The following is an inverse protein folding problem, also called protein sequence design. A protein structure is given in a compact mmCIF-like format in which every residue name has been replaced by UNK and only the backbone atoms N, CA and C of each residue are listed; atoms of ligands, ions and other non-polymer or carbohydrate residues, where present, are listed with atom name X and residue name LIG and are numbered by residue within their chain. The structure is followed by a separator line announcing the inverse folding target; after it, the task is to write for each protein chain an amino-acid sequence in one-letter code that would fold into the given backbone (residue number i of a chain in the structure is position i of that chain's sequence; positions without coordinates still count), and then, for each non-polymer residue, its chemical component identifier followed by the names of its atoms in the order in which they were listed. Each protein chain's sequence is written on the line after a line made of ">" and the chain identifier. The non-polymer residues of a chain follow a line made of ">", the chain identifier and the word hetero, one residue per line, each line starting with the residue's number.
data_IF_657806451104
#
_entry.id   IF_657806451104
#
_cell.length_a   1.000
_cell.length_b   1.000
_cell.length_c   1.000
_cell.angle_alpha   90.00
_cell.angle_beta   90.00
_cell.angle_gamma   90.00
#
_symmetry.space_group_name_H-M   'P 1'
#
loop_
_entity.id
_entity.type
_entity.pdbx_description
1 polymer ?
#
# COMPACT_ATOMS: atom_id res chain seq x y z
N UNK A 1 13.11 -16.54 -11.29
CA UNK A 1 14.15 -16.99 -12.13
C UNK A 1 14.06 -16.92 -13.51
N UNK A 2 13.01 -15.55 -13.86
CA UNK A 2 13.45 -15.19 -15.22
C UNK A 2 14.39 -14.29 -15.50
N UNK A 3 15.26 -13.27 -14.81
CA UNK A 3 15.83 -12.34 -14.77
C UNK A 3 17.35 -13.06 -14.19
N UNK A 4 17.48 -14.16 -13.56
CA UNK A 4 19.15 -14.40 -13.06
C UNK A 4 19.32 -15.61 -13.98
N UNK A 5 18.23 -15.88 -14.62
CA UNK A 5 19.03 -17.21 -15.52
C UNK A 5 19.23 -16.80 -16.90
N UNK A 6 18.35 -15.46 -17.27
CA UNK A 6 18.92 -15.09 -18.30
C UNK A 6 20.42 -14.61 -19.36
N UNK A 7 20.92 -15.68 -19.75
CA UNK A 7 22.19 -15.33 -20.78
C UNK A 7 22.62 -13.94 -21.27
N UNK A 8 21.34 -13.04 -22.01
CA UNK A 8 21.83 -11.72 -22.57
C UNK A 8 21.99 -10.82 -21.61
N UNK A 9 21.43 -11.08 -20.64
CA UNK A 9 21.46 -10.09 -19.34
C UNK A 9 22.63 -10.72 -18.85
N UNK A 10 23.05 -11.26 -18.34
CA UNK A 10 24.25 -11.90 -17.25
C UNK A 10 25.61 -11.87 -18.48
N UNK A 11 25.57 -11.39 -19.69
CA UNK A 11 26.70 -11.68 -21.00
C UNK A 11 26.72 -10.22 -21.26
N UNK A 12 25.83 -9.07 -21.11
CA UNK A 12 26.03 -8.19 -20.64
C UNK A 12 26.73 -7.50 -19.71
N UNK A 13 27.74 -6.44 -20.31
CA UNK A 13 28.88 -5.96 -18.86
C UNK A 13 27.80 -4.68 -18.42
N UNK A 14 26.77 -4.16 -19.00
CA UNK A 14 25.74 -3.15 -18.48
C UNK A 14 24.79 -3.78 -17.80
N UNK A 15 24.38 -4.38 -17.57
CA UNK A 15 23.19 -5.31 -17.17
C UNK A 15 23.53 -6.50 -15.59
N UNK A 16 24.69 -6.91 -16.31
CA UNK A 16 25.51 -8.27 -15.20
C UNK A 16 25.39 -7.59 -14.44
N UNK A 17 26.29 -6.45 -13.68
CA UNK A 17 26.36 -5.89 -12.23
C UNK A 17 25.22 -5.74 -11.70
N UNK A 18 23.92 -4.82 -12.65
CA UNK A 18 22.86 -4.97 -11.97
C UNK A 18 22.19 -6.04 -11.31
N UNK A 19 22.00 -7.18 -12.26
CA UNK A 19 21.25 -8.13 -12.01
C UNK A 19 21.86 -8.91 -10.52
N UNK A 20 23.31 -8.63 -10.61
CA UNK A 20 23.77 -9.45 -9.40
C UNK A 20 24.01 -8.40 -7.97
N UNK A 21 23.77 -7.23 -8.54
CA UNK A 21 23.55 -6.69 -7.16
C UNK A 21 22.36 -6.64 -6.87
N UNK A 22 21.24 -6.73 -7.28
CA UNK A 22 19.52 -6.84 -6.84
C UNK A 22 18.91 -8.24 -6.94
N UNK A 23 19.54 -8.82 -7.39
CA UNK A 23 18.96 -9.75 -7.68
C UNK A 23 20.18 -11.22 -7.19
N UNK A 24 20.88 -11.58 -6.68
CA UNK A 24 22.02 -12.16 -6.41
C UNK A 24 21.86 -13.06 -4.87
N UNK A 25 20.25 -12.57 -4.06
CA UNK A 25 19.89 -13.36 -3.14
C UNK A 25 18.61 -12.64 -3.11
N UNK A 26 18.20 -13.86 -1.57
CA UNK A 26 16.63 -13.99 -1.65
C UNK A 26 16.23 -11.99 -0.81
N UNK A 27 17.18 -11.87 -0.17
CA UNK A 27 17.26 -10.77 0.88
C UNK A 27 17.36 -9.37 -0.38
N UNK A 28 18.45 -9.41 -0.97
CA UNK A 28 18.26 -8.40 -2.08
C UNK A 28 17.61 -8.54 -2.99
N UNK A 29 16.88 -9.32 -3.73
CA UNK A 29 15.44 -9.17 -4.50
C UNK A 29 14.55 -9.07 -4.06
N UNK A 30 14.14 -8.93 -2.34
CA UNK A 30 13.23 -8.54 -1.57
C UNK A 30 13.59 -7.17 -1.27
N UNK A 31 14.80 -6.66 -1.35
CA UNK A 31 14.91 -5.13 -1.31
C UNK A 31 14.53 -4.51 -2.74
N UNK A 32 14.81 -4.99 -3.59
CA UNK A 32 14.81 -4.58 -4.67
C UNK A 32 13.54 -4.58 -4.98
N UNK A 33 12.78 -5.30 -5.23
CA UNK A 33 11.16 -5.69 -4.96
C UNK A 33 10.07 -4.75 -4.02
N UNK A 34 10.96 -4.41 -2.67
CA UNK A 34 9.95 -3.34 -1.96
C UNK A 34 10.63 -1.97 -2.36
N UNK A 35 11.83 -1.72 -2.94
CA UNK A 35 12.21 -0.63 -4.20
C UNK A 35 11.09 -0.10 -5.31
N UNK A 36 10.79 -1.34 -5.89
CA UNK A 36 9.84 -1.20 -6.98
C UNK A 36 8.15 -0.48 -6.89
N UNK A 37 7.90 -1.42 -5.43
CA UNK A 37 6.76 -1.12 -4.94
C UNK A 37 6.44 0.27 -4.15
N UNK A 38 7.93 0.84 -3.47
CA UNK A 38 7.64 2.25 -3.02
C UNK A 38 8.03 3.09 -4.08
N UNK A 39 8.04 2.47 -5.72
CA UNK A 39 8.61 3.53 -6.39
C UNK A 39 9.89 4.36 -6.42
N UNK A 40 10.76 3.71 -5.24
CA UNK A 40 11.90 4.81 -4.80
C UNK A 40 13.21 3.87 -5.84
N UNK A 41 13.70 4.77 -6.52
CA UNK A 41 14.95 4.26 -7.49
C UNK A 41 15.10 3.51 -8.44
N UNK A 42 14.00 2.79 -8.15
CA UNK A 42 13.67 1.22 -9.45
C UNK A 42 14.14 1.38 -10.59
N UNK A 43 13.88 2.71 -11.05
CA UNK A 43 14.15 2.91 -12.51
C UNK A 43 15.72 2.66 -12.74
N UNK A 44 16.30 3.30 -12.00
CA UNK A 44 18.05 2.68 -12.04
C UNK A 44 18.43 1.24 -12.55
N UNK A 45 17.52 0.51 -11.61
CA UNK A 45 16.92 -0.81 -11.97
C UNK A 45 16.52 -1.73 -13.47
N UNK A 46 15.17 -1.36 -13.63
CA UNK A 46 14.36 -2.09 -14.86
C UNK A 46 14.78 -1.11 -16.20
N UNK A 47 15.16 0.05 -16.31
CA UNK A 47 15.70 1.03 -17.77
C UNK A 47 16.52 0.49 -18.29
N UNK A 48 17.90 0.00 -17.70
CA UNK A 48 19.12 -1.04 -18.76
C UNK A 48 18.55 -2.52 -18.66
N UNK A 49 17.98 -3.13 -17.97
CA UNK A 49 17.48 -4.59 -18.31
C UNK A 49 16.62 -4.26 -19.14
N UNK A 50 15.06 -3.42 -19.58
CA UNK A 50 14.51 -3.47 -20.83
C UNK A 50 15.00 -2.76 -21.79
N UNK A 51 15.91 -1.98 -21.89
CA UNK A 51 17.10 -1.43 -23.07
C UNK A 51 17.47 -2.49 -23.22
N UNK A 52 18.10 -3.60 -22.85
CA UNK A 52 18.76 -4.70 -23.01
C UNK A 52 17.84 -5.97 -23.65
N UNK A 53 16.76 -6.06 -23.36
CA UNK A 53 15.46 -6.83 -23.35
C UNK A 53 14.12 -5.86 -23.11
N UNK A 54 13.74 -5.45 -23.86
CA UNK A 54 12.20 -4.89 -24.06
C UNK A 54 11.37 -5.46 -23.42
N UNK A 55 11.20 -6.74 -23.37
CA UNK A 55 10.19 -7.68 -23.16
C UNK A 55 10.00 -7.55 -21.34
N UNK A 56 11.14 -7.24 -20.90
CA UNK A 56 10.81 -6.83 -19.62
C UNK A 56 9.75 -6.27 -19.32
N UNK A 57 9.88 -5.29 -20.43
CA UNK A 57 8.99 -3.93 -19.60
C UNK A 57 7.49 -4.87 -19.29
N UNK A 58 6.97 -5.96 -19.44
CA UNK A 58 5.58 -5.99 -19.42
C UNK A 58 5.61 -6.61 -17.93
N UNK A 59 6.93 -7.94 -17.43
CA UNK A 59 7.08 -8.00 -15.95
C UNK A 59 7.30 -7.06 -15.17
N UNK A 60 8.47 -5.63 -15.64
CA UNK A 60 8.17 -4.92 -14.28
C UNK A 60 7.52 -3.91 -14.22
N UNK A 61 6.44 -4.03 -15.48
CA UNK A 61 4.90 -3.03 -15.78
C UNK A 61 4.03 -3.53 -14.69
N UNK A 62 3.98 -5.24 -14.73
CA UNK A 62 2.70 -5.59 -14.30
C UNK A 62 3.19 -5.45 -12.68
N UNK A 63 4.35 -6.08 -12.10
CA UNK A 63 4.80 -5.57 -10.78
C UNK A 63 4.27 -4.44 -10.61
N UNK A 64 4.49 -2.86 -11.24
CA UNK A 64 4.40 -1.56 -10.51
C UNK A 64 2.93 -1.78 -10.50
N UNK A 65 1.93 -1.99 -11.80
CA UNK A 65 0.89 -1.73 -11.39
C UNK A 65 -0.10 -2.91 -10.68
N UNK A 66 -0.19 -3.91 -10.57
CA UNK A 66 -0.92 -4.82 -9.76
C UNK A 66 -0.66 -4.47 -8.17
N UNK A 67 0.94 -4.22 -7.87
CA UNK A 67 1.01 -4.45 -6.19
C UNK A 67 1.31 -2.82 -6.19
N UNK A 68 1.25 -1.62 -6.78
CA UNK A 68 0.56 -0.53 -6.13
C UNK A 68 -0.61 -0.26 -5.88
N UNK A 69 -1.21 -0.87 -7.24
CA UNK A 69 -2.77 -0.88 -6.97
C UNK A 69 -3.41 -1.71 -5.14
N UNK A 70 -3.03 -3.00 -5.96
CA UNK A 70 -3.08 -3.90 -4.80
C UNK A 70 -2.98 -2.67 -3.33
N UNK A 71 -1.74 -2.35 -3.12
CA UNK A 71 -1.02 -1.79 -1.44
C UNK A 71 -2.41 -0.11 -1.57
N UNK A 72 -2.48 0.73 -2.53
CA UNK A 72 -2.91 1.54 -2.28
C UNK A 72 -4.87 1.15 -2.12
N UNK A 73 -5.30 -0.20 -2.27
CA UNK A 73 -6.26 -0.83 -1.99
C UNK A 73 -6.39 -1.13 -0.60
N UNK A 74 -5.46 -1.99 -0.20
CA UNK A 74 -5.56 -1.60 1.27
C UNK A 74 -5.12 -0.63 1.87
N UNK A 75 -4.52 0.15 1.74
CA UNK A 75 -4.06 1.00 2.45
C UNK A 75 -5.75 2.02 2.35
N UNK A 76 -5.91 2.33 1.65
CA UNK A 76 -7.61 2.52 1.40
C UNK A 76 -8.35 1.82 2.43
N UNK A 77 -8.86 0.96 2.14
CA UNK A 77 -9.80 -0.53 2.96
C UNK A 77 -9.50 -0.38 4.50
N UNK A 78 -8.28 0.27 4.79
CA UNK A 78 -7.73 0.20 6.42
C UNK A 78 -8.51 1.85 6.63
N UNK A 79 -7.75 2.97 6.09
CA UNK A 79 -8.67 4.29 6.25
C UNK A 79 -10.22 4.20 5.84
N UNK A 80 -10.54 3.70 5.33
CA UNK A 80 -12.10 3.78 5.08
C UNK A 80 -12.68 3.10 6.70
N UNK A 81 -11.95 1.95 6.74
CA UNK A 81 -12.40 1.28 8.59
C UNK A 81 -12.29 2.16 9.63
N UNK A 82 -11.22 2.79 9.12
CA UNK A 82 -10.97 3.86 10.64
C UNK A 82 -11.75 4.81 10.54
N UNK A 83 -12.06 5.49 9.45
CA UNK A 83 -13.20 6.54 9.33
C UNK A 83 -14.28 6.25 9.85
N UNK A 84 -14.72 4.78 8.86
CA UNK A 84 -16.32 5.04 9.70
C UNK A 84 -16.36 4.33 11.00
N UNK A 85 -15.49 3.56 11.50
CA UNK A 85 -15.58 3.24 13.23
C UNK A 85 -15.30 4.75 14.00
N UNK A 86 -14.55 5.50 13.67
CA UNK A 86 -14.56 6.60 14.09
C UNK A 86 -16.14 7.52 13.99
N UNK A 87 -16.63 7.62 12.53
CA UNK A 87 -18.03 8.11 12.66
C UNK A 87 -18.97 7.52 13.33
N UNK A 88 -18.87 6.45 13.84
CA UNK A 88 -19.98 5.62 14.21
C UNK A 88 -19.73 5.66 15.85
N UNK A 89 -18.75 5.88 16.68
CA UNK A 89 -18.39 5.84 17.94
C UNK A 89 -19.07 7.42 17.91
N UNK A 90 -18.78 8.85 17.14
CA UNK A 90 -19.34 10.28 17.11
C UNK A 90 -20.54 9.90 17.49
N UNK A 91 -21.21 8.93 16.17
CA UNK A 91 -22.92 9.04 16.34
C UNK A 91 -23.39 8.59 17.96
N UNK A 92 -22.54 7.61 18.26
CA UNK A 92 -23.13 6.42 19.52
C UNK A 92 -23.02 7.52 20.69
N UNK A 93 -21.82 8.36 20.97
CA UNK A 93 -21.62 9.59 21.81
C UNK A 93 -22.81 10.33 22.04
N UNK A 94 -23.18 10.75 20.42
CA UNK A 94 -24.41 11.82 20.60
C UNK A 94 -25.36 10.98 21.06
N UNK A 95 -25.64 10.13 20.47
CA UNK A 95 -27.40 9.65 21.05
C UNK A 95 -27.34 8.93 23.27
N UNK A 96 -26.13 9.09 23.30
CA UNK A 96 -25.67 8.81 24.74
C UNK A 96 -25.97 10.07 25.38
N UNK A 97 -25.32 11.15 25.07
CA UNK A 97 -25.36 12.59 25.44
C UNK A 97 -27.01 13.15 25.25
N UNK A 98 -27.67 12.86 23.93
CA UNK A 98 -29.03 12.85 23.49
C UNK A 98 -30.21 12.75 24.82
N UNK A 99 -29.76 11.19 24.88
CA UNK A 99 -31.34 10.44 25.98
C UNK A 99 -30.66 11.09 26.91
N UNK A 100 -29.27 11.29 27.90
CA UNK A 100 -29.40 12.05 28.94
C UNK A 100 -29.86 13.51 28.78
N UNK A 101 -29.84 14.17 27.89
CA UNK A 101 -30.61 15.54 27.97
C UNK A 101 -32.20 15.17 27.96
N UNK A 102 -32.61 14.31 27.40
CA UNK A 102 -34.28 13.87 27.27
C UNK A 102 -34.62 13.57 28.96
N UNK A 103 -33.72 13.04 30.01
CA UNK A 103 -33.47 11.94 30.81
C UNK A 103 -34.04 13.52 32.35
N UNK A 104 -33.24 14.32 31.60
CA UNK A 104 -32.65 15.57 32.98
C UNK A 104 -33.65 16.21 32.62
N UNK A 105 -34.45 16.51 30.97
CA UNK A 105 -35.66 17.63 30.93
C UNK A 105 -37.03 16.81 31.46
N UNK A 106 -37.13 15.56 31.33
CA UNK A 106 -38.52 15.02 32.12
C UNK A 106 -38.32 15.05 33.54
N UNK A 107 -37.42 15.11 34.51
CA UNK A 107 -37.33 15.40 35.51
C UNK A 107 -37.59 16.47 35.95
N UNK A 108 -36.73 17.47 35.52
CA UNK A 108 -37.23 19.19 35.59
C UNK A 108 -38.50 19.13 35.07
N UNK A 109 -39.59 18.22 34.37
CA UNK A 109 -40.47 18.71 34.04
C UNK A 109 -41.56 18.24 35.07
N UNK A 110 -41.53 17.04 35.63
CA UNK A 110 -42.20 16.50 36.89
C UNK A 110 -42.16 17.64 37.82
N UNK A 111 -40.69 18.28 38.23
CA UNK A 111 -40.54 18.99 39.49
C UNK A 111 -40.90 19.75 39.45
N UNK A 112 -41.38 20.60 38.39
CA UNK A 112 -41.89 21.74 38.35
C UNK A 112 -43.82 21.82 38.34
N UNK A 113 -44.45 20.28 37.65
CA UNK A 113 -45.57 20.39 37.26
C UNK A 113 -46.63 19.65 39.07
N UNK A 114 -45.31 19.02 39.64
CA UNK A 114 -45.88 18.27 41.27
C UNK A 114 -45.36 18.71 42.21
#
# INVERSE_FOLDING_TARGET
>A
EIVTKDVELNSNPNTAPIVQANFSSLGTTFLTLTQFVALDSAAAVYKPLVEAKPILIFYFGAIVLFVSIALMNLVTAVLVEGALNHAQSDRDLEKIDRNERLSKALIRLVTLFG
#
